data_IF_840042752253
#
_entry.id   IF_840042752253
#
_cell.length_a   1.000
_cell.length_b   1.000
_cell.length_c   1.000
_cell.angle_alpha   90.00
_cell.angle_beta   90.00
_cell.angle_gamma   90.00
#
_symmetry.space_group_name_H-M   'P 1'
#
loop_
_entity.id
_entity.type
_entity.pdbx_description
1 polymer ?
#
# COMPACT_ATOMS: atom_id res chain seq x y z
N UNK A 1 19.62 15.33 -66.16
CA UNK A 1 18.70 15.13 -65.75
C UNK A 1 18.44 13.97 -64.46
N UNK A 2 19.77 12.62 -64.46
CA UNK A 2 19.59 11.89 -63.68
C UNK A 2 20.37 11.86 -62.42
N UNK A 3 21.14 12.51 -62.23
CA UNK A 3 21.97 12.87 -60.89
C UNK A 3 21.02 13.37 -59.58
N UNK A 4 20.37 13.93 -59.95
CA UNK A 4 19.01 14.11 -58.79
C UNK A 4 17.82 13.01 -58.07
N UNK A 5 18.25 12.35 -59.59
CA UNK A 5 17.01 11.20 -58.45
C UNK A 5 17.88 10.23 -57.50
N UNK A 6 19.37 10.03 -57.81
CA UNK A 6 20.32 8.80 -56.39
C UNK A 6 20.00 9.46 -55.67
N UNK A 7 20.54 11.04 -55.45
CA UNK A 7 20.39 11.63 -54.31
C UNK A 7 19.29 11.42 -52.97
N UNK A 8 18.17 11.53 -53.95
CA UNK A 8 17.11 11.42 -53.26
C UNK A 8 16.72 10.00 -52.13
N UNK A 9 17.37 9.30 -53.21
CA UNK A 9 16.88 7.81 -52.69
C UNK A 9 17.81 7.49 -51.31
N UNK A 10 19.34 8.00 -51.51
CA UNK A 10 20.29 8.20 -49.95
C UNK A 10 19.84 8.52 -49.21
N UNK A 11 18.79 9.81 -49.03
CA UNK A 11 18.63 10.11 -47.94
C UNK A 11 17.42 9.89 -47.11
N UNK A 12 16.57 8.80 -47.90
CA UNK A 12 15.09 8.33 -47.30
C UNK A 12 15.97 7.05 -46.49
N UNK A 13 17.10 6.03 -47.02
CA UNK A 13 17.82 5.33 -46.10
C UNK A 13 18.65 5.98 -44.95
N UNK A 14 18.58 6.75 -44.57
CA UNK A 14 19.58 7.72 -43.48
C UNK A 14 18.60 7.54 -42.48
N UNK A 15 17.63 8.09 -42.66
CA UNK A 15 15.87 8.33 -41.62
C UNK A 15 15.48 7.42 -41.11
N UNK A 16 15.68 6.27 -41.58
CA UNK A 16 14.99 5.40 -41.35
C UNK A 16 15.74 4.45 -40.14
N UNK A 17 17.29 4.70 -39.79
CA UNK A 17 17.68 4.43 -39.10
C UNK A 17 18.02 4.82 -37.84
N UNK A 18 16.88 5.63 -37.87
CA UNK A 18 16.90 6.24 -35.84
C UNK A 18 15.51 5.97 -35.15
N UNK A 19 14.79 5.36 -35.92
CA UNK A 19 13.51 4.86 -35.50
C UNK A 19 13.37 3.76 -34.18
N UNK A 20 14.25 2.53 -34.56
CA UNK A 20 14.70 1.63 -33.98
C UNK A 20 15.41 1.94 -32.00
N UNK A 21 14.00 2.62 -31.89
CA UNK A 21 14.33 2.61 -30.14
C UNK A 21 14.40 1.15 -30.01
N UNK A 22 15.58 0.54 -29.64
CA UNK A 22 15.23 -1.03 -28.74
C UNK A 22 14.28 -0.90 -27.55
N UNK A 23 12.81 -1.23 -28.18
CA UNK A 23 12.31 -1.97 -26.77
C UNK A 23 13.28 -3.02 -26.18
N UNK A 24 13.74 -2.61 -25.05
CA UNK A 24 14.41 -3.41 -24.18
C UNK A 24 13.01 -4.56 -24.42
N UNK A 25 13.71 -5.74 -24.64
CA UNK A 25 13.28 -7.08 -24.85
C UNK A 25 12.91 -7.58 -23.18
N UNK A 26 11.54 -6.92 -22.68
CA UNK A 26 11.29 -7.52 -21.29
C UNK A 26 11.23 -9.10 -21.75
N UNK A 27 12.55 -9.74 -20.81
CA UNK A 27 12.70 -11.57 -20.91
C UNK A 27 11.86 -11.25 -19.88
N UNK A 28 10.71 -11.34 -19.78
CA UNK A 28 9.38 -11.93 -19.19
C UNK A 28 9.60 -13.64 -19.29
N UNK A 29 10.16 -13.86 -17.96
CA UNK A 29 10.04 -15.05 -17.61
C UNK A 29 8.69 -15.40 -16.94
N UNK A 30 7.94 -16.05 -17.95
CA UNK A 30 6.59 -16.19 -17.45
C UNK A 30 6.60 -17.38 -16.18
N UNK A 31 6.14 -16.53 -15.00
CA UNK A 31 5.93 -16.53 -13.68
C UNK A 31 6.43 -16.47 -12.87
N UNK A 32 7.10 -15.14 -12.63
CA UNK A 32 8.57 -14.86 -11.72
C UNK A 32 7.41 -14.14 -10.47
N UNK A 33 6.78 -14.48 -9.77
CA UNK A 33 6.12 -13.77 -8.98
C UNK A 33 7.11 -14.04 -7.97
N UNK A 34 7.35 -12.49 -7.12
CA UNK A 34 8.13 -12.40 -6.27
C UNK A 34 8.36 -13.62 -5.59
N UNK A 35 9.49 -14.10 -4.78
CA UNK A 35 10.00 -15.57 -4.30
C UNK A 35 9.92 -15.19 -3.42
N UNK A 36 10.22 -13.32 -3.05
CA UNK A 36 10.34 -12.89 -1.19
C UNK A 36 9.08 -11.79 -1.59
N UNK A 37 8.53 -11.32 -0.03
CA UNK A 37 7.74 -10.35 -0.27
C UNK A 37 8.61 -9.32 0.50
N UNK A 38 8.34 -8.04 -0.05
CA UNK A 38 9.34 -6.54 -0.12
C UNK A 38 8.59 -6.19 0.30
N UNK A 39 8.19 -5.45 1.62
CA UNK A 39 7.24 -4.45 2.38
C UNK A 39 7.91 -3.35 3.04
N UNK A 40 7.37 -2.11 2.41
CA UNK A 40 7.77 -0.47 2.97
C UNK A 40 6.48 -0.29 3.74
N UNK A 41 7.20 0.87 4.78
CA UNK A 41 5.92 1.98 5.61
C UNK A 41 6.33 2.77 4.73
N UNK A 42 4.73 3.56 4.36
CA UNK A 42 4.91 4.93 3.35
C UNK A 42 3.87 5.73 4.67
N UNK A 43 4.50 6.67 5.60
CA UNK A 43 3.85 7.77 6.14
C UNK A 43 2.86 8.88 5.51
N UNK A 44 2.22 8.83 6.39
CA UNK A 44 0.56 10.19 5.66
C UNK A 44 1.51 11.25 6.03
N UNK A 45 2.31 11.61 6.22
CA UNK A 45 2.80 12.92 6.91
C UNK A 45 4.35 13.37 5.50
N UNK A 46 4.67 11.85 5.37
CA UNK A 46 5.75 12.18 4.02
C UNK A 46 5.30 12.74 2.47
N UNK A 47 6.36 13.54 1.75
CA UNK A 47 5.71 14.57 0.60
C UNK A 47 6.49 13.66 -0.03
N UNK A 48 7.62 12.47 -0.64
CA UNK A 48 7.85 11.93 -1.24
C UNK A 48 7.03 10.79 -1.86
N UNK A 49 6.51 10.50 -3.42
CA UNK A 49 6.45 9.35 -3.69
C UNK A 49 7.35 7.76 -3.52
N UNK A 50 6.88 6.76 -3.17
CA UNK A 50 7.96 5.52 -3.09
C UNK A 50 8.52 5.68 -4.18
N UNK A 51 9.63 4.83 -4.79
CA UNK A 51 10.35 3.81 -5.46
C UNK A 51 9.30 2.53 -5.16
N UNK A 52 9.22 1.67 -6.78
CA UNK A 52 8.25 0.64 -6.62
C UNK A 52 8.47 -0.17 -7.46
N UNK A 53 9.34 -0.16 -7.85
CA UNK A 53 10.61 -1.30 -8.93
C UNK A 53 10.22 -2.37 -7.79
N UNK A 54 11.16 -2.12 -6.65
CA UNK A 54 11.30 -3.67 -5.92
C UNK A 54 10.33 -3.90 -5.03
N UNK A 55 9.12 -3.40 -4.45
CA UNK A 55 8.16 -3.25 -3.47
C UNK A 55 7.31 -4.66 -4.23
N UNK A 56 6.91 -5.28 -3.20
CA UNK A 56 5.69 -6.08 -3.70
C UNK A 56 4.46 -5.34 -2.62
N UNK A 57 5.11 -5.24 -1.32
CA UNK A 57 3.86 -4.33 -0.73
C UNK A 57 4.11 -2.84 0.00
N UNK A 58 2.91 -2.30 0.39
CA UNK A 58 2.87 -0.85 0.78
C UNK A 58 2.05 -0.93 2.32
N UNK A 59 2.58 -0.76 3.02
CA UNK A 59 1.79 -0.77 4.64
C UNK A 59 1.90 1.36 4.71
N UNK A 60 0.44 2.19 4.35
CA UNK A 60 0.25 3.23 4.44
C UNK A 60 -0.11 3.47 5.86
N UNK A 61 0.91 4.46 6.13
CA UNK A 61 1.11 5.00 7.81
C UNK A 61 0.72 5.66 8.29
N UNK A 62 -0.35 6.57 8.88
CA UNK A 62 -1.12 5.17 9.64
C UNK A 62 -2.98 5.88 9.74
N UNK A 63 -3.77 4.58 9.70
CA UNK A 63 -5.23 5.07 10.42
C UNK A 63 -5.03 4.76 11.72
N UNK A 64 -6.21 5.24 12.63
CA UNK A 64 -6.18 4.83 14.25
C UNK A 64 -7.61 4.37 14.11
N UNK A 65 -7.39 3.49 15.27
CA UNK A 65 -9.23 3.47 15.91
C UNK A 65 -9.98 4.63 16.12
N UNK A 66 -10.91 4.66 15.87
CA UNK A 66 -11.88 6.08 16.02
C UNK A 66 -12.27 6.18 17.36
N UNK A 67 -12.70 7.19 17.77
CA UNK A 67 -13.08 7.68 19.10
C UNK A 67 -14.47 7.09 19.52
N UNK A 68 -15.24 6.67 19.04
CA UNK A 68 -16.08 5.62 18.94
C UNK A 68 -15.74 3.79 19.13
N UNK A 69 -14.63 3.79 19.24
CA UNK A 69 -14.29 2.26 18.94
C UNK A 69 -14.83 1.39 18.33
N UNK A 70 -15.33 1.53 17.30
CA UNK A 70 -15.92 0.85 16.01
C UNK A 70 -15.51 1.40 14.75
N UNK A 71 -14.44 1.90 14.89
CA UNK A 71 -14.70 2.37 12.84
C UNK A 71 -12.73 2.95 12.84
N UNK A 72 -12.50 3.06 11.62
CA UNK A 72 -10.89 3.45 11.59
C UNK A 72 -11.01 5.22 11.34
N UNK A 73 -10.05 5.99 11.71
CA UNK A 73 -9.87 7.28 11.62
C UNK A 73 -8.66 7.45 10.78
N UNK A 74 -8.69 7.80 9.31
CA UNK A 74 -7.66 7.84 8.75
C UNK A 74 -7.11 9.47 8.53
N UNK A 75 -5.37 9.67 8.83
CA UNK A 75 -4.53 10.67 8.23
C UNK A 75 -4.35 11.35 7.37
N UNK A 76 -4.95 12.02 6.58
CA UNK A 76 -4.41 12.33 4.96
C UNK A 76 -4.91 11.39 4.19
N UNK A 77 -6.25 11.11 3.93
CA UNK A 77 -6.66 10.42 3.22
C UNK A 77 -6.34 10.68 1.38
N UNK A 78 -6.38 11.59 1.37
CA UNK A 78 -5.75 12.19 -0.09
C UNK A 78 -4.33 11.52 -0.25
N UNK A 79 -3.34 11.30 0.67
CA UNK A 79 -2.68 10.86 0.56
C UNK A 79 -2.44 9.27 0.32
N UNK A 80 -3.11 8.62 1.02
CA UNK A 80 -4.01 7.53 0.85
C UNK A 80 -3.93 7.12 -0.79
N UNK A 81 -4.94 7.96 -1.35
CA UNK A 81 -5.76 7.31 -2.42
C UNK A 81 -4.00 7.97 -3.46
N UNK A 82 -3.54 8.71 -3.34
CA UNK A 82 -2.01 8.62 -4.10
C UNK A 82 -0.99 7.34 -4.47
N UNK A 83 -0.85 7.14 -2.95
CA UNK A 83 -0.35 5.59 -2.68
C UNK A 83 -1.03 4.53 -3.13
N UNK A 84 -2.83 4.45 -3.31
CA UNK A 84 -2.95 3.24 -4.32
C UNK A 84 -3.07 3.24 -5.48
N UNK A 85 -2.56 4.67 -5.99
CA UNK A 85 -2.80 5.43 -7.51
C UNK A 85 -1.49 4.69 -8.14
N UNK A 86 -0.23 4.10 -7.35
CA UNK A 86 0.82 3.56 -8.00
C UNK A 86 0.55 1.94 -8.11
N UNK A 87 -0.93 1.65 -7.55
CA UNK A 87 -1.80 0.21 -8.81
C UNK A 87 -1.54 0.41 -10.16
N UNK A 88 -1.72 1.48 -10.08
CA UNK A 88 -2.23 2.04 -11.91
C UNK A 88 -0.58 1.25 -12.90
N UNK A 89 0.65 1.83 -11.85
CA UNK A 89 1.84 1.76 -12.77
C UNK A 89 2.48 0.30 -12.40
N UNK A 90 1.94 -0.35 -11.53
CA UNK A 90 2.32 -1.86 -11.02
C UNK A 90 1.10 -2.33 -10.53
N UNK A 91 0.25 -3.33 -11.25
CA UNK A 91 -1.26 -3.95 -10.95
C UNK A 91 -0.32 -5.14 -9.55
N UNK A 92 0.48 -5.45 -9.60
CA UNK A 92 0.99 -6.62 -8.55
C UNK A 92 1.66 -5.79 -7.16
N UNK A 93 1.45 -4.41 -7.07
CA UNK A 93 1.57 -4.01 -6.09
C UNK A 93 0.41 -4.09 -4.86
N UNK A 94 0.85 -4.39 -4.11
CA UNK A 94 -0.79 -4.59 -2.83
C UNK A 94 -0.09 -3.63 -1.81
N UNK A 95 -1.54 -2.99 -1.67
CA UNK A 95 -1.43 -1.31 -0.60
C UNK A 95 -2.18 -2.04 0.66
N UNK A 96 -1.52 -1.98 2.17
CA UNK A 96 -2.77 -2.16 3.03
C UNK A 96 -2.51 -0.79 3.53
N UNK A 97 -3.88 -0.66 4.51
CA UNK A 97 -3.59 0.84 5.41
C UNK A 97 -3.51 0.24 6.75
N UNK A 98 -2.21 0.48 7.68
CA UNK A 98 -1.57 0.36 8.73
C UNK A 98 -2.49 0.78 9.96
N UNK A 99 -2.71 0.18 10.85
CA UNK A 99 -3.97 0.85 11.72
C UNK A 99 -2.72 1.17 13.22
N UNK A 100 -2.40 2.11 13.62
CA UNK A 100 -1.88 2.11 14.67
C UNK A 100 -1.15 2.87 15.10
N UNK A 101 0.07 2.18 15.14
CA UNK A 101 2.26 3.07 15.74
C UNK A 101 1.92 3.42 16.45
N UNK A 102 3.46 3.92 17.38
CA UNK A 102 3.66 4.17 18.67
C UNK A 102 2.57 5.08 19.33
N UNK A 103 2.13 4.94 20.38
CA UNK A 103 1.35 6.08 21.12
C UNK A 103 -0.28 5.86 20.12
N UNK A 104 -0.49 5.09 19.63
CA UNK A 104 -1.98 4.83 19.56
C UNK A 104 -2.68 4.27 19.83
N UNK A 105 -4.00 4.83 20.22
CA UNK A 105 -5.17 4.39 21.77
C UNK A 105 -5.91 3.78 21.18
N UNK A 106 -6.65 2.90 22.14
CA UNK A 106 -8.16 2.09 21.87
C UNK A 106 -8.37 1.10 21.35
N UNK A 107 -7.20 0.45 21.21
CA UNK A 107 -7.42 -1.00 20.80
C UNK A 107 -7.32 -1.85 22.09
N UNK A 108 -7.26 -1.46 23.09
CA UNK A 108 -7.78 -2.36 24.40
C UNK A 108 -9.28 -2.27 24.46
N UNK A 109 -9.93 -1.18 24.62
CA UNK A 109 -11.08 -0.87 24.16
C UNK A 109 -12.09 -1.22 23.61
N UNK A 110 -11.53 -1.12 21.78
CA UNK A 110 -12.21 -1.69 20.60
C UNK A 110 -12.05 -2.84 20.40
N UNK A 111 -10.90 -4.01 21.31
CA UNK A 111 -10.75 -5.33 21.09
C UNK A 111 -11.56 -5.99 22.43
N UNK A 112 -12.08 -5.26 23.34
CA UNK A 112 -12.47 -5.58 24.66
C UNK A 112 -13.65 -6.41 24.38
N UNK A 113 -14.61 -6.23 23.41
CA UNK A 113 -16.18 -7.77 23.62
C UNK A 113 -16.43 -7.00 21.78
N UNK A 114 -16.97 -8.25 21.62
CA UNK A 114 -17.20 -9.11 20.33
C UNK A 114 -18.04 -8.08 19.70
N UNK A 115 -19.18 -7.05 19.85
CA UNK A 115 -19.84 -6.16 19.65
C UNK A 115 -18.73 -4.78 18.39
N UNK A 116 -17.92 -4.24 19.62
CA UNK A 116 -16.52 -3.66 19.11
C UNK A 116 -15.99 -4.22 18.17
N UNK A 117 -15.62 -5.08 17.92
CA UNK A 117 -14.27 -6.38 17.01
C UNK A 117 -15.58 -6.44 16.20
N UNK A 118 -16.49 -6.57 15.96
CA UNK A 118 -17.45 -7.04 14.73
C UNK A 118 -17.65 -5.67 14.12
N UNK A 119 -17.83 -4.49 14.76
CA UNK A 119 -18.18 -3.16 14.36
C UNK A 119 -16.69 -2.68 13.37
N UNK A 120 -15.76 -2.91 14.10
CA UNK A 120 -14.23 -2.45 12.94
C UNK A 120 -14.36 -3.27 12.21
N UNK A 121 -14.55 -4.65 12.35
CA UNK A 121 -14.09 -5.60 11.21
C UNK A 121 -14.84 -5.04 10.03
N UNK A 122 -16.39 -4.74 10.02
CA UNK A 122 -16.91 -4.12 9.02
C UNK A 122 -16.56 -3.20 8.62
N UNK A 123 -15.90 -2.22 9.31
CA UNK A 123 -15.26 -0.58 9.02
C UNK A 123 -14.25 -1.39 8.37
N UNK A 124 -12.84 -2.04 8.63
CA UNK A 124 -12.19 -1.95 8.29
C UNK A 124 -12.38 -2.55 6.67
N UNK A 125 -13.83 -3.41 6.56
CA UNK A 125 -14.07 -3.83 4.65
C UNK A 125 -14.28 -2.98 4.45
N UNK A 126 -14.97 -1.89 4.93
CA UNK A 126 -15.88 -0.37 4.27
C UNK A 126 -14.50 0.61 3.54
N UNK A 127 -13.13 0.30 4.78
CA UNK A 127 -12.07 1.43 4.35
C UNK A 127 -11.67 0.48 2.96
N UNK A 128 -11.16 -0.73 3.70
CA UNK A 128 -10.59 -1.44 2.26
C UNK A 128 -11.30 -1.30 0.83
N UNK A 129 -12.79 -1.37 0.59
CA UNK A 129 -13.43 -0.99 -0.52
C UNK A 129 -13.78 0.43 -1.21
N UNK A 130 -13.40 1.34 0.03
CA UNK A 130 -13.28 2.91 -0.57
C UNK A 130 -12.30 3.00 -1.15
N UNK A 131 -11.45 2.73 -0.55
CA UNK A 131 -9.98 2.85 -0.91
C UNK A 131 -9.50 2.03 -2.19
N UNK A 132 -9.74 1.12 -2.69
CA UNK A 132 -9.35 -0.30 -3.31
C UNK A 132 -8.12 -0.87 -2.68
N UNK A 133 -7.88 -0.99 -1.24
CA UNK A 133 -7.58 -1.56 -0.89
C UNK A 133 -7.04 -2.80 -0.66
N UNK A 134 -6.17 -3.74 -0.66
CA UNK A 134 -5.59 -5.28 -0.72
C UNK A 134 -5.81 -5.88 0.92
N UNK A 135 -6.00 -4.80 2.19
CA UNK A 135 -5.98 -5.47 3.28
C UNK A 135 -5.69 -4.54 4.37
N UNK A 136 -5.33 -4.63 5.88
CA UNK A 136 -5.34 -3.99 6.57
C UNK A 136 -3.87 -4.52 8.03
N UNK A 137 -2.90 -3.88 7.97
CA UNK A 137 -2.57 -3.99 9.04
C UNK A 137 -2.07 -3.69 10.41
N UNK A 138 -2.11 -4.78 11.43
CA UNK A 138 -2.85 -3.96 12.30
C UNK A 138 -1.29 -4.05 13.34
N UNK A 139 -1.10 -2.67 13.64
CA UNK A 139 0.31 -2.23 14.26
C UNK A 139 -0.17 -1.62 15.93
N UNK A 140 -0.57 -2.69 17.23
CA UNK A 140 -0.57 -2.35 18.14
C UNK A 140 0.23 -2.36 19.29
N UNK A 141 0.87 -1.59 19.58
CA UNK A 141 2.07 -1.30 20.26
C UNK A 141 2.24 -1.10 21.92
N UNK A 142 1.71 -1.87 22.50
CA UNK A 142 1.26 -3.14 22.39
C UNK A 142 0.10 -4.00 23.34
N UNK A 143 -0.62 -5.47 22.87
CA UNK A 143 -1.15 -5.59 23.67
C UNK A 143 -0.81 -6.55 24.71
N UNK A 144 -1.71 -5.76 26.06
CA UNK A 144 -1.17 -5.86 27.58
C UNK A 144 -0.32 -5.04 27.94
N UNK A 145 0.25 -4.06 27.08
CA UNK A 145 1.12 -2.92 27.98
C UNK A 145 0.97 -1.46 27.41
N UNK A 146 1.10 -0.65 28.10
CA UNK A 146 0.97 0.54 29.06
C UNK A 146 2.28 0.88 28.38
N UNK A 147 3.09 0.96 27.43
CA UNK A 147 4.30 1.40 27.48
C UNK A 147 4.14 2.70 26.63
N UNK A 148 3.87 2.51 25.28
CA UNK A 148 3.85 3.90 24.58
C UNK A 148 2.53 5.11 25.57
N UNK A 149 2.52 4.84 26.77
CA UNK A 149 1.30 5.02 26.84
C UNK A 149 -0.33 5.38 26.47
N UNK A 150 -0.54 4.41 26.03
CA UNK A 150 -2.12 3.63 25.57
C UNK A 150 -2.44 2.89 26.88
N UNK A 151 -3.88 2.62 26.64
CA UNK A 151 -4.91 1.71 27.43
C UNK A 151 -4.24 0.21 27.38
N UNK A 152 -4.73 -0.30 28.35
CA UNK A 152 -3.85 -1.62 28.65
C UNK A 152 -5.00 -2.56 29.23
N UNK A 153 -5.17 -3.77 28.98
CA UNK A 153 -5.90 -4.52 30.18
C UNK A 153 -5.15 -6.07 29.82
N UNK A 154 -4.97 -6.75 31.08
CA UNK A 154 -4.74 -8.28 31.01
C UNK A 154 -5.42 -9.18 29.87
N UNK A 155 -6.52 -8.67 29.46
CA UNK A 155 -6.95 -9.66 28.37
C UNK A 155 -7.04 -9.46 27.15
N UNK A 156 -6.03 -8.23 26.93
CA UNK A 156 -5.54 -8.01 25.31
C UNK A 156 -5.00 -9.26 24.37
N UNK A 157 -4.58 -9.63 25.07
CA UNK A 157 -3.33 -10.94 24.32
C UNK A 157 -4.14 -11.82 23.63
N UNK A 158 -5.47 -12.31 24.43
CA UNK A 158 -6.50 -13.46 23.92
C UNK A 158 -7.76 -12.40 22.87
N UNK A 159 -7.91 -11.30 23.68
CA UNK A 159 -8.99 -9.86 23.07
C UNK A 159 -8.65 -10.01 21.46
N UNK A 160 -7.26 -9.79 21.23
CA UNK A 160 -6.34 -9.37 20.03
C UNK A 160 -6.45 -11.16 19.25
N UNK A 161 -6.33 -11.63 19.54
CA UNK A 161 -6.50 -13.18 18.93
C UNK A 161 -7.74 -13.36 18.56
N UNK A 162 -9.00 -13.08 19.10
CA UNK A 162 -10.42 -12.66 18.71
C UNK A 162 -10.77 -12.03 17.15
N UNK A 163 -9.84 -10.64 17.64
CA UNK A 163 -10.06 -9.72 16.64
C UNK A 163 -9.39 -10.07 15.06
N UNK A 164 -8.20 -11.18 15.37
CA UNK A 164 -7.60 -11.30 14.58
C UNK A 164 -8.34 -12.95 13.51
N UNK A 165 -9.47 -13.17 14.10
CA UNK A 165 -10.26 -14.63 14.05
C UNK A 165 -11.23 -14.08 13.10
#
# INVERSE_FOLDING_TARGET
>A
MKIFRLLSLLLVVLLASCLNKKKSADTGIPGNESRYVVLAYVTSWGVSTPETSCLTHINYAFGHVADDNKGIRIDNEPRLQMIVGLKKEKPSLKVLLSVGGWGSSRFSEMAANDSTRTAFAADCRRVIDKFGLDGIDIDWEYPGSGTAGISFSSADKENFTLLMR
#
